data_IF_883736063601
#
_entry.id   IF_883736063601
#
_cell.length_a   1.000
_cell.length_b   1.000
_cell.length_c   1.000
_cell.angle_alpha   90.00
_cell.angle_beta   90.00
_cell.angle_gamma   90.00
#
_symmetry.space_group_name_H-M   'P 1'
#
loop_
_entity.id
_entity.type
_entity.pdbx_description
1 polymer ?
#
# COMPACT_ATOMS: atom_id res chain seq x y z
N UNK A 1 58.73 -17.03 36.21
CA UNK A 1 57.87 -15.57 35.46
C UNK A 1 58.09 -14.77 34.50
N UNK A 2 57.55 -15.28 33.33
CA UNK A 2 56.42 -14.33 33.01
C UNK A 2 55.05 -14.43 33.06
N UNK A 3 54.24 -13.50 33.12
CA UNK A 3 52.55 -13.38 33.17
C UNK A 3 52.13 -13.47 31.52
N UNK A 4 51.23 -14.10 31.02
CA UNK A 4 50.37 -14.24 30.06
C UNK A 4 49.20 -14.59 30.42
N UNK A 5 48.42 -13.19 30.15
CA UNK A 5 46.67 -13.17 30.27
C UNK A 5 45.77 -13.93 29.25
N UNK A 6 45.07 -15.21 29.60
CA UNK A 6 44.30 -15.64 28.92
C UNK A 6 42.78 -14.96 29.74
N UNK A 7 41.74 -14.36 29.21
CA UNK A 7 40.78 -14.21 30.00
C UNK A 7 39.97 -13.22 29.19
N UNK A 8 40.45 -11.97 28.17
CA UNK A 8 39.90 -10.62 27.76
C UNK A 8 39.49 -11.09 25.98
N UNK A 9 39.90 -12.09 25.49
CA UNK A 9 39.43 -12.05 24.06
C UNK A 9 38.40 -12.38 23.80
N UNK A 10 37.50 -13.52 25.18
CA UNK A 10 36.20 -14.39 25.04
C UNK A 10 35.09 -13.43 25.31
N UNK A 11 35.41 -12.14 25.85
CA UNK A 11 34.36 -11.09 26.25
C UNK A 11 34.05 -10.16 25.14
N UNK A 12 35.30 -9.85 24.71
CA UNK A 12 35.20 -8.75 23.80
C UNK A 12 34.65 -9.07 22.58
N UNK A 13 34.49 -9.99 22.53
CA UNK A 13 33.86 -11.14 20.79
C UNK A 13 32.57 -10.79 20.92
N UNK A 14 31.86 -11.33 22.09
CA UNK A 14 30.84 -11.44 22.64
C UNK A 14 29.62 -10.22 22.43
N UNK A 15 30.26 -8.80 23.00
CA UNK A 15 30.33 -7.70 22.92
C UNK A 15 30.35 -7.26 21.68
N UNK A 16 31.04 -7.27 21.22
CA UNK A 16 31.16 -7.12 19.88
C UNK A 16 29.89 -7.58 18.85
N UNK A 17 29.32 -8.51 18.91
CA UNK A 17 28.16 -9.96 18.46
C UNK A 17 27.12 -8.83 18.93
N UNK A 18 26.64 -8.69 20.14
CA UNK A 18 25.72 -8.10 20.59
C UNK A 18 25.54 -6.33 19.60
N UNK A 19 26.76 -5.87 19.71
CA UNK A 19 26.76 -4.41 19.39
C UNK A 19 26.71 -4.42 17.85
N UNK A 20 27.11 -5.35 16.93
CA UNK A 20 26.58 -5.27 15.34
C UNK A 20 25.50 -6.42 15.48
N UNK A 21 25.08 -6.61 16.12
CA UNK A 21 24.07 -8.14 15.90
C UNK A 21 22.32 -6.92 16.30
N UNK A 22 22.31 -6.26 15.72
CA UNK A 22 20.55 -5.64 15.56
C UNK A 22 20.71 -5.53 13.92
N UNK A 23 20.07 -6.61 13.40
CA UNK A 23 19.44 -6.95 11.78
C UNK A 23 17.91 -6.08 12.17
N UNK A 24 18.34 -5.08 12.04
CA UNK A 24 17.27 -3.41 11.91
C UNK A 24 15.92 -4.66 10.94
N UNK A 25 15.05 -4.84 11.00
CA UNK A 25 13.93 -5.57 10.31
C UNK A 25 13.18 -4.29 9.45
N UNK A 26 14.35 -4.41 8.08
CA UNK A 26 14.32 -3.36 6.98
C UNK A 26 13.80 -3.47 6.16
N UNK A 27 12.46 -3.94 6.60
CA UNK A 27 11.36 -4.82 4.95
C UNK A 27 9.53 -4.45 5.95
N UNK A 28 9.66 -4.03 6.40
CA UNK A 28 7.94 -3.68 7.11
C UNK A 28 7.12 -2.22 7.28
N UNK A 29 7.92 -1.52 5.66
CA UNK A 29 7.33 -0.22 5.54
C UNK A 29 6.98 0.53 4.38
N UNK A 30 7.14 -0.29 3.29
CA UNK A 30 7.35 0.28 1.84
C UNK A 30 5.29 -0.48 1.52
N UNK A 31 5.07 -0.97 2.17
CA UNK A 31 3.23 -1.09 1.50
C UNK A 31 2.18 -0.11 2.12
N UNK A 32 2.74 1.02 2.74
CA UNK A 32 1.68 2.04 3.43
C UNK A 32 1.39 2.74 2.47
N UNK A 33 1.66 2.96 1.01
CA UNK A 33 1.44 4.14 0.26
C UNK A 33 -0.06 4.24 -0.62
N UNK A 34 -0.54 4.99 -0.79
CA UNK A 34 -2.04 5.13 -0.85
C UNK A 34 -2.16 4.65 -2.35
N UNK A 35 -2.14 3.67 -2.91
CA UNK A 35 -2.76 3.26 -4.25
C UNK A 35 -3.07 4.44 -5.36
N UNK A 36 -4.59 4.86 -4.20
CA UNK A 36 -4.90 5.83 -5.59
C UNK A 36 -4.69 7.04 -6.02
N UNK A 37 -3.80 7.29 -5.60
CA UNK A 37 -2.88 8.88 -5.52
C UNK A 37 -2.57 9.23 -7.26
N UNK A 38 -2.21 8.08 -7.62
CA UNK A 38 -1.84 7.46 -9.17
C UNK A 38 -2.65 7.10 -10.37
N UNK A 39 -3.76 6.66 -9.87
CA UNK A 39 -4.59 5.94 -11.28
C UNK A 39 -5.19 7.06 -12.06
N UNK A 40 -5.45 6.58 -13.18
CA UNK A 40 -5.67 7.06 -14.31
C UNK A 40 -7.25 7.37 -14.38
N UNK A 41 -8.27 8.42 -15.12
CA UNK A 41 -9.60 8.30 -14.97
C UNK A 41 -10.09 7.38 -15.63
N UNK A 42 -9.39 6.45 -16.72
CA UNK A 42 -10.01 5.76 -17.37
C UNK A 42 -9.94 4.15 -16.74
N UNK A 43 -9.18 4.19 -15.34
CA UNK A 43 -9.14 3.15 -14.03
C UNK A 43 -10.51 2.72 -13.86
N UNK A 44 -11.01 3.62 -13.48
CA UNK A 44 -12.66 3.98 -12.64
C UNK A 44 -13.93 3.66 -13.84
N UNK A 45 -14.66 2.60 -13.65
CA UNK A 45 -15.95 2.56 -13.97
C UNK A 45 -17.24 1.99 -13.33
N UNK A 46 -18.24 2.01 -13.21
CA UNK A 46 -19.13 1.89 -12.95
C UNK A 46 -20.49 1.41 -13.83
N UNK A 47 -21.43 0.61 -13.26
CA UNK A 47 -22.39 0.22 -13.93
C UNK A 47 -23.59 1.28 -14.30
N UNK A 48 -23.83 2.14 -13.54
CA UNK A 48 -24.64 3.60 -13.87
C UNK A 48 -23.95 4.74 -13.11
N UNK A 49 -24.67 6.30 -13.29
CA UNK A 49 -24.32 7.10 -12.62
C UNK A 49 -25.28 8.08 -12.28
N UNK A 50 -25.91 8.55 -11.49
CA UNK A 50 -26.87 9.51 -11.24
C UNK A 50 -26.63 10.64 -12.15
N UNK A 51 -25.67 11.50 -12.81
CA UNK A 51 -25.32 12.63 -13.65
C UNK A 51 -23.72 12.92 -13.34
N UNK A 52 -23.63 13.61 -14.40
CA UNK A 52 -22.21 13.95 -15.11
C UNK A 52 -20.94 14.65 -13.61
N UNK A 53 -21.86 14.97 -12.54
CA UNK A 53 -21.17 15.07 -11.28
C UNK A 53 -21.15 14.14 -10.16
N UNK A 54 -21.46 12.72 -10.61
CA UNK A 54 -21.53 11.78 -9.49
C UNK A 54 -20.78 10.23 -10.17
N UNK A 55 -20.17 10.42 -11.80
CA UNK A 55 -19.34 10.02 -12.28
C UNK A 55 -18.35 8.49 -11.55
N UNK A 56 -17.98 7.66 -11.51
CA UNK A 56 -17.19 6.51 -11.53
C UNK A 56 -15.57 7.43 -10.78
N UNK A 57 -15.58 8.44 -11.71
CA UNK A 57 -13.89 9.05 -11.30
C UNK A 57 -14.09 10.28 -9.76
N UNK A 58 -15.27 10.35 -9.55
CA UNK A 58 -15.18 11.62 -8.51
C UNK A 58 -15.68 10.21 -6.88
N UNK A 59 -15.27 9.13 -6.98
CA UNK A 59 -15.05 7.88 -6.05
C UNK A 59 -13.63 7.93 -5.23
N UNK A 60 -12.68 9.01 -5.50
CA UNK A 60 -11.80 8.96 -4.94
C UNK A 60 -11.60 9.30 -3.66
N UNK A 61 -11.27 8.68 -2.32
CA UNK A 61 -11.36 8.90 -1.10
C UNK A 61 -10.19 10.82 -1.04
N UNK A 62 -11.40 11.36 0.00
CA UNK A 62 -10.76 12.50 -0.05
C UNK A 62 -11.00 13.90 -1.09
N UNK A 63 -11.43 13.05 -1.83
CA UNK A 63 -12.14 14.47 -3.00
C UNK A 63 -13.34 15.25 -2.91
N UNK A 64 -12.88 16.32 -2.98
CA UNK A 64 -14.54 17.23 -2.98
C UNK A 64 -15.03 17.79 -4.27
N UNK A 65 -14.46 17.42 -5.31
CA UNK A 65 -14.62 17.43 -6.79
C UNK A 65 -16.32 16.50 -6.83
N UNK A 66 -17.10 16.93 -8.04
CA UNK A 66 -18.22 16.54 -8.70
C UNK A 66 -19.19 16.59 -7.29
N UNK A 67 -19.84 16.06 -6.96
CA UNK A 67 -21.16 15.86 -5.88
C UNK A 67 -20.98 15.95 -4.88
N UNK A 68 -19.27 15.18 -4.71
CA UNK A 68 -18.89 14.84 -3.37
C UNK A 68 -18.44 13.34 -3.63
N UNK A 69 -18.93 12.36 -4.56
CA UNK A 69 -18.49 11.16 -4.79
C UNK A 69 -19.27 10.65 -6.04
N UNK A 70 -19.46 9.24 -5.97
CA UNK A 70 -20.18 8.60 -7.31
C UNK A 70 -21.26 7.95 -6.65
N UNK A 71 -22.50 8.16 -7.14
CA UNK A 71 -23.65 7.68 -6.81
C UNK A 71 -24.64 7.05 -8.17
N UNK A 72 -24.76 5.98 -7.96
CA UNK A 72 -25.70 5.09 -9.25
C UNK A 72 -26.95 5.95 -9.69
N UNK A 73 -27.32 5.29 -10.83
CA UNK A 73 -28.41 6.51 -11.24
C UNK A 73 -29.82 5.51 -10.02
N UNK A 74 -30.05 4.35 -10.19
CA UNK A 74 -31.09 3.80 -9.46
C UNK A 74 -30.39 2.80 -8.10
N UNK A 75 -30.80 2.99 -7.28
CA UNK A 75 -30.20 2.44 -5.74
C UNK A 75 -30.87 1.17 -5.80
N UNK A 76 -30.20 0.25 -6.15
CA UNK A 76 -30.45 -1.27 -6.25
C UNK A 76 -28.73 -2.48 -5.74
N UNK A 77 -29.55 -3.41 -5.49
CA UNK A 77 -28.27 -4.42 -5.30
C UNK A 77 -27.47 -4.63 -6.35
N UNK A 78 -27.58 -4.45 -7.26
CA UNK A 78 -26.63 -4.77 -9.01
C UNK A 78 -25.69 -3.50 -9.06
N UNK A 79 -26.21 -2.17 -8.62
CA UNK A 79 -24.79 -1.73 -8.47
C UNK A 79 -23.60 -1.72 -8.34
N UNK A 80 -22.58 -1.33 -9.38
CA UNK A 80 -21.34 -1.42 -9.08
C UNK A 80 -20.41 -0.63 -9.19
N UNK A 81 -19.65 0.18 -8.35
CA UNK A 81 -18.15 0.92 -8.88
C UNK A 81 -16.86 -0.38 -8.56
N UNK A 82 -16.22 0.07 -10.45
CA UNK A 82 -14.75 -1.29 -9.68
C UNK A 82 -14.06 0.08 -10.45
N UNK A 83 -12.50 -0.18 -9.34
CA UNK A 83 -11.21 0.40 -9.62
C UNK A 83 -10.21 -0.33 -10.34
N UNK A 84 -9.39 -0.20 -11.41
CA UNK A 84 -8.57 -0.85 -11.65
C UNK A 84 -7.02 -0.70 -11.40
N UNK A 85 -6.44 -1.32 -10.26
CA UNK A 85 -5.30 -1.24 -9.70
C UNK A 85 -4.04 -1.15 -10.62
N UNK A 86 -4.26 -1.58 -12.06
CA UNK A 86 -3.46 -1.89 -12.29
C UNK A 86 -2.52 -3.39 -12.23
N UNK A 87 -0.97 -3.58 -13.43
CA UNK A 87 -0.42 -4.87 -12.93
C UNK A 87 0.94 -4.49 -11.92
N UNK A 88 1.20 -5.54 -11.28
CA UNK A 88 2.30 -5.75 -10.44
C UNK A 88 3.66 -5.90 -11.24
N UNK A 89 4.23 -4.66 -10.12
CA UNK A 89 5.81 -4.77 -11.05
C UNK A 89 6.18 -5.75 -10.00
N UNK A 90 7.13 -6.50 -10.80
CA UNK A 90 7.34 -7.80 -9.95
C UNK A 90 9.43 -7.82 -9.07
N UNK A 91 9.50 -6.33 -9.08
CA UNK A 91 10.79 -5.83 -8.52
C UNK A 91 10.42 -4.90 -7.42
N UNK A 92 9.60 -4.54 -7.19
CA UNK A 92 8.74 -3.45 -6.16
C UNK A 92 8.11 -4.64 -5.30
N UNK A 93 7.89 -4.66 -4.01
CA UNK A 93 6.94 -5.25 -2.85
C UNK A 93 5.61 -4.27 -3.40
N UNK A 94 4.90 -4.17 -4.74
CA UNK A 94 3.49 -3.41 -4.86
C UNK A 94 2.80 -4.23 -5.31
N UNK A 95 2.92 -5.21 -4.75
CA UNK A 95 1.87 -6.78 -5.37
C UNK A 95 0.39 -6.14 -5.14
N UNK A 96 -0.04 -5.40 -5.59
CA UNK A 96 -1.77 -5.22 -5.55
C UNK A 96 -2.27 -4.92 -7.37
N UNK A 97 -2.37 -6.21 -7.22
CA UNK A 97 -2.97 -6.86 -9.03
C UNK A 97 -4.63 -6.95 -8.21
N UNK A 98 -5.42 -5.96 -8.71
CA UNK A 98 -7.02 -6.47 -8.22
C UNK A 98 -7.85 -5.34 -9.04
N UNK A 99 -8.79 -5.84 -9.33
CA UNK A 99 -10.06 -5.16 -9.47
C UNK A 99 -10.76 -4.99 -8.14
N UNK A 100 -10.87 -3.64 -7.69
CA UNK A 100 -11.80 -3.37 -6.23
C UNK A 100 -12.76 -3.27 -7.16
N UNK A 101 -14.11 -4.16 -6.56
CA UNK A 101 -15.36 -4.16 -6.59
C UNK A 101 -16.20 -3.35 -5.47
N UNK A 102 -16.72 -2.17 -5.39
CA UNK A 102 -17.71 -2.06 -4.27
C UNK A 102 -19.01 -2.66 -5.00
N UNK A 103 -19.44 -3.35 -3.57
CA UNK A 103 -21.27 -3.71 -4.36
C UNK A 103 -22.92 -2.30 -3.18
#
# INVERSE_FOLDING_TARGET
>A
MPSGGEGVAGITALVASLLLGSCGTGGKEMCDSPLVTSLLPSSFRSSSQLSSSHGPVFAKVNRREGAGGWSPLVSDRYQWLEVDLGEADPDHCHSHTGTLRQL
#
